data_IF_974418367698
#
_entry.id   IF_974418367698
#
_cell.length_a   1.000
_cell.length_b   1.000
_cell.length_c   1.000
_cell.angle_alpha   90.00
_cell.angle_beta   90.00
_cell.angle_gamma   90.00
#
_symmetry.space_group_name_H-M   'P 1'
#
loop_
_entity.id
_entity.type
_entity.pdbx_description
1 polymer ?
#
# COMPACT_ATOMS: atom_id res chain seq x y z
N UNK A 1 52.49 36.47 21.83
CA UNK A 1 52.82 34.80 21.58
C UNK A 1 51.97 34.02 21.32
N UNK A 2 51.93 33.03 19.74
CA UNK A 2 50.98 32.96 18.98
C UNK A 2 50.10 31.55 19.49
N UNK A 3 48.70 31.71 19.38
CA UNK A 3 47.83 30.36 18.83
C UNK A 3 46.92 30.52 17.83
N UNK A 4 47.05 30.29 16.59
CA UNK A 4 46.65 29.03 15.84
C UNK A 4 45.02 29.06 15.61
N UNK A 5 44.60 29.34 14.40
CA UNK A 5 43.01 29.09 13.94
C UNK A 5 43.09 27.67 13.98
N UNK A 6 42.16 27.01 14.64
CA UNK A 6 41.64 25.27 14.17
C UNK A 6 40.29 25.57 13.40
N UNK A 7 40.60 25.56 12.06
CA UNK A 7 39.61 25.05 11.37
C UNK A 7 39.24 23.38 11.62
N UNK A 8 38.19 22.95 11.49
CA UNK A 8 37.94 21.64 10.87
C UNK A 8 37.01 21.07 12.62
N UNK A 9 34.79 21.03 12.01
CA UNK A 9 34.82 19.77 12.32
C UNK A 9 33.12 20.23 11.38
N UNK A 10 33.31 20.19 10.12
CA UNK A 10 32.21 19.61 9.03
C UNK A 10 32.62 18.37 8.88
N UNK A 11 31.72 17.40 9.58
CA UNK A 11 32.02 15.79 9.27
C UNK A 11 31.07 15.58 10.38
N UNK A 12 30.14 14.55 9.75
CA UNK A 12 29.52 13.85 8.57
C UNK A 12 27.75 13.94 8.42
N UNK A 13 27.83 14.71 7.22
CA UNK A 13 26.23 14.73 6.76
C UNK A 13 25.83 12.90 6.96
N UNK A 14 25.25 12.55 7.30
CA UNK A 14 24.68 11.30 7.66
C UNK A 14 24.28 10.94 6.40
N UNK A 15 24.83 9.94 5.52
CA UNK A 15 24.70 9.98 4.03
C UNK A 15 23.33 9.21 4.35
N UNK A 16 22.15 9.58 3.29
CA UNK A 16 20.87 9.03 3.67
C UNK A 16 21.14 7.72 2.67
N UNK A 17 20.53 6.69 3.61
CA UNK A 17 21.02 5.04 3.43
C UNK A 17 19.90 4.82 2.63
N UNK A 18 20.06 5.28 1.40
CA UNK A 18 19.33 4.75 0.50
C UNK A 18 19.58 3.03 0.20
N UNK A 19 18.72 2.04 -0.16
CA UNK A 19 19.02 0.57 -0.46
C UNK A 19 18.29 0.03 -1.43
N UNK A 20 18.77 -0.43 -2.38
CA UNK A 20 17.83 -1.53 -3.63
C UNK A 20 18.30 -2.67 -3.96
N UNK A 21 17.46 -4.00 -3.40
CA UNK A 21 17.46 -4.94 -3.34
C UNK A 21 16.09 -6.02 -4.67
N UNK A 22 16.69 -6.31 -5.72
CA UNK A 22 16.19 -7.25 -6.60
C UNK A 22 15.96 -8.20 -5.92
N UNK A 23 14.43 -8.55 -6.11
CA UNK A 23 13.84 -10.04 -5.92
C UNK A 23 13.89 -9.93 -6.76
N UNK A 24 13.55 -12.05 -7.18
CA UNK A 24 13.38 -12.68 -8.20
C UNK A 24 12.43 -12.33 -9.02
N UNK A 25 12.02 -12.89 -10.21
CA UNK A 25 11.00 -12.97 -10.86
C UNK A 25 10.03 -13.05 -10.12
N UNK A 26 8.98 -11.88 -11.21
CA UNK A 26 7.59 -12.04 -10.42
C UNK A 26 6.91 -10.41 -9.81
N UNK A 27 6.20 -10.18 -9.72
CA UNK A 27 5.57 -8.76 -8.53
C UNK A 27 5.86 -8.73 -7.72
N UNK A 28 6.32 -7.65 -6.46
CA UNK A 28 6.34 -7.48 -4.82
C UNK A 28 4.75 -6.94 -5.14
N UNK A 29 3.83 -7.28 -4.40
CA UNK A 29 2.40 -6.53 -4.43
C UNK A 29 2.33 -6.01 -3.36
N UNK A 30 2.83 -6.43 -2.12
CA UNK A 30 2.31 -5.43 -1.26
C UNK A 30 3.84 -5.85 -0.06
N UNK A 31 3.51 -4.49 0.78
CA UNK A 31 4.60 -5.09 2.28
C UNK A 31 4.59 -4.46 3.38
N UNK A 32 4.97 -5.42 4.66
CA UNK A 32 4.59 -4.93 5.90
C UNK A 32 4.90 -3.87 6.26
N UNK A 33 4.16 -3.28 7.67
CA UNK A 33 4.69 -2.00 7.99
C UNK A 33 6.24 -1.80 8.45
N UNK A 34 6.56 -2.78 8.77
CA UNK A 34 7.96 -2.25 9.25
C UNK A 34 8.93 -2.66 8.29
N UNK A 35 8.49 -3.08 6.67
CA UNK A 35 8.75 -3.22 5.42
C UNK A 35 9.97 -4.03 5.30
N UNK A 36 9.70 -5.33 6.53
CA UNK A 36 10.24 -6.51 6.95
C UNK A 36 9.82 -7.92 5.84
N UNK A 37 8.72 -7.88 5.96
CA UNK A 37 7.85 -8.99 5.10
C UNK A 37 7.49 -8.23 3.96
N UNK A 38 7.40 -8.86 2.89
CA UNK A 38 7.13 -8.53 1.65
C UNK A 38 6.53 -9.66 0.99
N UNK A 39 5.22 -9.51 0.48
CA UNK A 39 4.46 -10.31 -0.38
C UNK A 39 4.36 -10.47 -2.05
N UNK A 40 4.58 -11.33 -2.60
CA UNK A 40 4.91 -11.57 -3.99
C UNK A 40 3.46 -12.18 -3.89
N UNK A 41 3.19 -12.20 -5.59
CA UNK A 41 1.55 -12.89 -6.11
C UNK A 41 1.45 -14.86 -5.29
N UNK A 42 2.89 -15.21 -5.38
CA UNK A 42 2.75 -16.76 -5.04
C UNK A 42 3.50 -16.86 -3.97
N UNK A 43 4.11 -16.04 -3.10
CA UNK A 43 4.52 -16.05 -1.49
C UNK A 43 5.17 -14.73 -0.93
N UNK A 44 5.36 -15.16 0.12
CA UNK A 44 6.13 -14.21 1.19
C UNK A 44 7.62 -14.44 1.11
N UNK A 45 8.32 -13.22 1.30
CA UNK A 45 9.80 -13.33 1.46
C UNK A 45 10.05 -12.05 2.98
N UNK A 46 11.31 -12.94 3.61
CA UNK A 46 11.78 -12.07 4.46
C UNK A 46 13.30 -12.27 4.29
N UNK A 47 14.51 -11.86 5.07
CA UNK A 47 15.53 -11.55 5.36
C UNK A 47 16.13 -12.62 5.18
N UNK A 48 15.51 -13.09 6.44
CA UNK A 48 15.93 -14.61 7.39
C UNK A 48 15.72 -15.92 6.44
N UNK A 49 14.20 -15.69 6.24
CA UNK A 49 13.82 -17.11 5.64
C UNK A 49 14.06 -17.01 4.21
N UNK A 50 14.55 -16.04 3.51
CA UNK A 50 14.27 -16.33 1.94
C UNK A 50 13.19 -15.69 1.08
N UNK A 51 12.65 -16.75 -0.31
CA UNK A 51 10.89 -17.33 -0.44
C UNK A 51 10.56 -18.14 0.30
N UNK A 52 9.31 -18.22 0.82
CA UNK A 52 8.66 -18.81 1.20
C UNK A 52 7.03 -19.21 -0.15
N UNK A 53 6.99 -20.18 -0.24
CA UNK A 53 5.54 -19.89 -1.16
C UNK A 53 4.89 -20.36 -0.27
N UNK A 54 2.80 -19.39 -0.90
CA UNK A 54 1.81 -19.39 -0.02
C UNK A 54 1.60 -21.47 -0.02
N UNK A 55 1.12 -21.95 0.62
CA UNK A 55 0.72 -23.51 0.58
C UNK A 55 -0.34 -23.26 -0.48
N UNK A 56 -0.37 -24.66 -1.41
CA UNK A 56 -2.02 -25.39 -1.88
C UNK A 56 -1.73 -26.25 -1.32
N UNK A 57 -3.77 -26.44 -0.82
CA UNK A 57 -3.71 -27.72 0.05
C UNK A 57 -5.11 -27.98 -0.05
N UNK A 58 -5.83 -28.11 -1.45
CA UNK A 58 -6.94 -28.47 -1.78
C UNK A 58 -7.03 -29.02 -3.10
N UNK A 59 -7.44 -30.19 -3.61
CA UNK A 59 -7.05 -31.29 -4.86
C UNK A 59 -7.82 -30.31 -6.07
N UNK A 60 -7.04 -30.47 -7.25
CA UNK A 60 -7.60 -29.85 -8.63
C UNK A 60 -7.28 -28.04 -9.08
N UNK A 61 -6.43 -27.30 -7.56
CA UNK A 61 -6.55 -25.84 -7.88
C UNK A 61 -5.38 -26.00 -8.75
N UNK A 62 -5.11 -24.86 -9.35
CA UNK A 62 -4.56 -24.56 -10.64
C UNK A 62 -3.65 -23.20 -10.37
N UNK A 63 -3.79 -22.23 -9.64
CA UNK A 63 -3.45 -21.52 -9.19
C UNK A 63 -3.73 -20.68 -7.66
N UNK A 64 -2.49 -19.99 -6.92
CA UNK A 64 -2.82 -18.94 -5.92
C UNK A 64 -2.04 -17.82 -6.24
N UNK A 65 -2.86 -16.97 -5.68
CA UNK A 65 -2.41 -15.55 -5.91
C UNK A 65 -2.36 -14.44 -3.95
N UNK A 66 -1.63 -14.34 -4.06
CA UNK A 66 -1.83 -13.26 -2.38
C UNK A 66 -1.78 -11.97 -3.15
N UNK A 67 -2.96 -11.39 -2.92
CA UNK A 67 -3.40 -10.43 -3.20
C UNK A 67 -2.73 -8.87 -2.43
N UNK A 68 -3.50 -9.05 -0.65
CA UNK A 68 -2.45 -7.91 0.07
C UNK A 68 -2.32 -8.67 1.38
N UNK A 69 -1.01 -7.75 2.07
CA UNK A 69 -0.44 -8.68 3.31
C UNK A 69 -0.79 -7.53 4.62
N UNK A 70 -1.36 -8.29 5.94
CA UNK A 70 -1.59 -7.28 7.08
C UNK A 70 -0.37 -6.70 7.41
N UNK A 71 -0.38 -5.68 8.36
CA UNK A 71 0.65 -4.69 8.89
C UNK A 71 1.62 -5.32 9.27
N UNK A 72 1.03 -6.43 10.38
CA UNK A 72 2.30 -7.32 11.41
C UNK A 72 2.87 -8.38 10.11
N UNK A 73 2.51 -8.49 8.94
CA UNK A 73 3.18 -9.34 8.17
C UNK A 73 2.53 -10.94 8.16
N UNK A 74 1.90 -11.30 8.62
CA UNK A 74 1.60 -12.63 9.10
C UNK A 74 0.85 -12.99 8.45
N UNK A 75 -0.81 -12.09 8.12
CA UNK A 75 -2.00 -12.72 7.19
C UNK A 75 -1.27 -11.90 5.73
N UNK A 76 -1.95 -13.26 4.71
CA UNK A 76 -2.38 -12.58 3.66
C UNK A 76 -3.56 -13.29 2.86
N UNK A 77 -4.25 -12.20 2.23
CA UNK A 77 -5.51 -12.28 1.51
C UNK A 77 -5.63 -12.46 0.51
N UNK A 78 -6.13 -13.30 -0.50
CA UNK A 78 -5.95 -13.15 -1.42
C UNK A 78 -6.99 -14.61 -2.42
N UNK A 79 -6.42 -15.52 -3.34
CA UNK A 79 -7.48 -16.22 -3.86
C UNK A 79 -6.59 -17.51 -4.52
N UNK A 80 -7.00 -18.15 -4.11
CA UNK A 80 -7.06 -19.81 -4.97
C UNK A 80 -7.97 -19.59 -6.06
N UNK A 81 -7.40 -20.59 -7.47
CA UNK A 81 -8.10 -20.93 -8.53
C UNK A 81 -8.43 -22.27 -8.65
N UNK A 82 -9.16 -22.57 -9.85
CA UNK A 82 -10.16 -23.67 -10.06
C UNK A 82 -9.95 -23.60 -11.86
N UNK A 83 -9.96 -24.25 -12.83
CA UNK A 83 -10.66 -24.32 -14.07
C UNK A 83 -12.30 -23.50 -13.82
N UNK A 84 -13.27 -23.96 -12.69
CA UNK A 84 -14.39 -24.00 -12.40
C UNK A 84 -14.60 -22.76 -11.68
N UNK A 85 -13.86 -22.18 -11.25
CA UNK A 85 -13.95 -20.44 -10.18
C UNK A 85 -12.61 -20.24 -9.51
N UNK A 86 -12.53 -19.33 -8.81
CA UNK A 86 -11.62 -19.04 -7.54
C UNK A 86 -12.19 -18.84 -6.18
N UNK A 87 -11.94 -19.12 -4.81
CA UNK A 87 -11.92 -18.85 -3.82
C UNK A 87 -11.63 -17.90 -3.00
N UNK A 88 -11.93 -16.66 -2.38
CA UNK A 88 -10.92 -15.76 -1.32
C UNK A 88 -10.80 -16.97 -0.54
N UNK A 89 -9.36 -16.31 -0.06
CA UNK A 89 -8.25 -17.09 0.82
C UNK A 89 -7.98 -16.28 1.55
N UNK A 90 -7.52 -16.89 2.95
CA UNK A 90 -6.64 -16.24 3.90
C UNK A 90 -5.27 -17.37 4.28
N UNK A 91 -4.27 -16.84 4.09
CA UNK A 91 -2.78 -17.10 4.91
C UNK A 91 -2.51 -16.97 5.83
N UNK A 92 -2.50 -17.57 7.06
CA UNK A 92 -2.15 -16.99 8.44
C UNK A 92 -0.69 -17.82 8.88
N UNK A 93 0.46 -16.78 9.12
CA UNK A 93 1.20 -17.77 9.23
C UNK A 93 1.69 -18.05 10.90
N UNK A 94 1.37 -19.10 11.31
CA UNK A 94 1.29 -19.07 12.92
C UNK A 94 2.33 -20.52 13.28
N UNK A 95 2.71 -20.57 14.06
CA UNK A 95 3.53 -21.69 15.13
C UNK A 95 4.36 -22.36 14.21
N UNK A 96 5.02 -21.10 13.56
CA UNK A 96 5.98 -21.26 12.42
C UNK A 96 5.72 -22.29 10.83
N UNK A 97 4.41 -22.37 10.63
CA UNK A 97 3.92 -22.97 9.22
C UNK A 97 2.65 -21.91 9.45
N UNK A 98 1.94 -22.14 7.57
CA UNK A 98 0.91 -21.42 7.48
C UNK A 98 -0.52 -22.00 7.96
N UNK A 99 -1.22 -21.67 8.04
CA UNK A 99 -2.62 -22.06 8.04
C UNK A 99 -3.51 -20.93 7.00
N UNK A 100 -3.99 -22.17 6.45
CA UNK A 100 -5.12 -21.82 4.92
C UNK A 100 -6.24 -22.11 5.30
N UNK A 101 -7.69 -21.07 5.09
CA UNK A 101 -8.76 -21.01 5.35
C UNK A 101 -9.34 -19.96 3.91
N UNK A 102 -10.76 -20.95 3.82
CA UNK A 102 -11.47 -19.29 2.93
C UNK A 102 -11.75 -18.54 3.47
N UNK A 103 -12.14 -17.67 2.97
CA UNK A 103 -13.03 -16.45 3.59
C UNK A 103 -14.63 -16.64 3.24
N UNK A 104 -15.00 -17.40 4.39
CA UNK A 104 -16.13 -17.36 4.44
C UNK A 104 -17.27 -18.31 3.63
N UNK A 105 -18.05 -18.62 3.34
CA UNK A 105 -18.86 -19.34 2.90
C UNK A 105 -19.46 -18.55 1.35
N UNK A 106 -19.28 -19.12 -0.08
CA UNK A 106 -20.36 -18.37 -0.74
C UNK A 106 -21.91 -18.45 -0.74
N UNK A 107 -22.47 -17.31 -0.28
CA UNK A 107 -24.06 -16.82 0.00
C UNK A 107 -24.61 -17.11 -1.64
N UNK A 108 -24.90 -17.72 -1.93
CA UNK A 108 -26.63 -17.65 -3.28
C UNK A 108 -25.59 -18.01 -4.52
N UNK A 109 -24.44 -18.59 -3.90
CA UNK A 109 -23.54 -19.17 -5.46
C UNK A 109 -22.48 -17.68 -5.97
N UNK A 110 -22.12 -17.03 -5.04
CA UNK A 110 -21.53 -15.80 -5.50
C UNK A 110 -19.92 -15.86 -4.67
N UNK A 111 -19.29 -15.58 -5.47
CA UNK A 111 -17.69 -15.74 -5.05
C UNK A 111 -17.53 -14.48 -4.24
N UNK A 112 -16.90 -14.67 -3.25
CA UNK A 112 -15.94 -13.61 -2.45
C UNK A 112 -14.82 -13.13 -2.75
N UNK A 113 -14.30 -11.51 -3.11
CA UNK A 113 -13.82 -11.36 -3.40
C UNK A 113 -13.07 -10.55 -1.92
N UNK A 114 -11.68 -10.45 -2.23
CA UNK A 114 -10.97 -9.47 -0.60
C UNK A 114 -10.27 -8.30 -1.52
N UNK A 115 -9.99 -7.44 -1.22
CA UNK A 115 -8.78 -6.05 -1.59
C UNK A 115 -7.83 -5.94 -0.31
N UNK A 116 -8.74 -5.80 0.86
CA UNK A 116 -7.98 -4.94 2.08
C UNK A 116 -7.48 -5.98 3.52
N UNK A 117 -6.86 -5.84 4.15
CA UNK A 117 -6.50 -6.33 5.80
C UNK A 117 -6.37 -5.82 6.46
N UNK A 118 -6.76 -5.83 7.82
CA UNK A 118 -6.35 -5.17 9.15
C UNK A 118 -5.43 -5.26 9.55
N UNK A 119 -4.59 -5.01 10.42
CA UNK A 119 -3.13 -4.55 10.68
C UNK A 119 -2.86 -6.07 11.43
N UNK A 120 -3.84 -6.94 12.21
CA UNK A 120 -3.38 -8.13 12.66
C UNK A 120 -4.12 -9.56 12.07
N UNK A 121 -4.65 -9.01 10.66
CA UNK A 121 -5.43 -9.93 10.12
C UNK A 121 -6.75 -10.64 10.20
N UNK A 122 -7.34 -9.41 11.31
CA UNK A 122 -9.04 -10.17 11.93
C UNK A 122 -9.70 -9.88 11.03
N UNK A 123 -9.80 -8.97 10.32
CA UNK A 123 -10.79 -7.90 9.68
C UNK A 123 -10.36 -8.17 7.74
N UNK A 124 -11.21 -8.89 7.25
CA UNK A 124 -10.40 -8.77 5.52
C UNK A 124 -11.94 -7.72 5.46
N UNK A 125 -11.84 -7.02 3.69
CA UNK A 125 -12.57 -6.82 3.63
C UNK A 125 -12.93 -6.97 1.65
N UNK A 126 -13.66 -5.90 1.22
CA UNK A 126 -14.10 -6.64 -0.14
C UNK A 126 -15.72 -6.55 -0.89
N UNK A 127 -15.72 -7.55 -1.41
CA UNK A 127 -17.03 -7.90 -2.41
C UNK A 127 -17.64 -9.34 -2.11
N UNK A 128 -18.78 -9.17 -1.65
CA UNK A 128 -19.69 -10.59 -2.52
C UNK A 128 -20.82 -9.92 -3.03
N UNK A 129 -20.50 -9.78 -4.46
CA UNK A 129 -21.33 -9.33 -5.59
C UNK A 129 -22.91 -9.28 -5.41
N UNK A 130 -24.39 -8.62 -5.25
CA UNK A 130 -22.90 -6.91 -5.74
C UNK A 130 -23.17 -6.25 -4.43
N UNK A 131 -22.96 -6.91 -3.06
CA UNK A 131 -22.57 -6.22 -1.88
C UNK A 131 -21.09 -5.98 -1.32
N UNK A 132 -20.62 -5.11 -0.61
CA UNK A 132 -19.62 -4.44 -0.12
C UNK A 132 -19.57 -5.62 0.92
N UNK A 133 -18.68 -6.78 1.33
CA UNK A 133 -18.43 -7.15 2.60
C UNK A 133 -17.56 -7.15 3.09
N UNK A 134 -17.16 -7.22 4.84
CA UNK A 134 -15.96 -7.48 5.69
C UNK A 134 -16.21 -9.19 6.21
N UNK A 135 -15.22 -10.10 6.65
CA UNK A 135 -15.06 -10.80 6.96
C UNK A 135 -14.18 -11.21 8.06
N UNK A 136 -15.07 -11.49 9.39
CA UNK A 136 -14.06 -11.42 10.58
C UNK A 136 -13.41 -13.10 10.97
N UNK A 137 -12.03 -13.24 11.53
CA UNK A 137 -11.47 -14.36 12.14
C UNK A 137 -12.68 -15.61 12.17
N UNK A 138 -12.43 -16.32 11.77
CA UNK A 138 -13.42 -17.85 11.95
C UNK A 138 -14.41 -17.68 10.86
N UNK A 139 -14.32 -16.87 10.05
CA UNK A 139 -14.95 -16.49 8.42
C UNK A 139 -16.55 -16.30 8.40
N UNK A 140 -16.73 -15.47 9.67
CA UNK A 140 -17.96 -14.83 9.70
C UNK A 140 -17.87 -13.66 8.76
N UNK A 141 -19.28 -13.77 7.68
CA UNK A 141 -19.55 -12.73 6.64
C UNK A 141 -20.35 -11.59 7.07
N UNK A 142 -20.25 -10.25 7.04
CA UNK A 142 -21.61 -9.08 7.20
C UNK A 142 -21.66 -8.33 5.62
N UNK A 143 -22.26 -8.27 5.26
CA UNK A 143 -22.66 -8.31 3.99
C UNK A 143 -23.49 -6.82 4.21
N UNK A 144 -22.98 -5.18 3.37
CA UNK A 144 -23.50 -4.03 3.29
C UNK A 144 -24.34 -3.92 1.62
N UNK A 145 -25.48 -3.30 2.02
CA UNK A 145 -26.33 -3.20 1.14
C UNK A 145 -26.27 -1.59 0.67
N UNK A 146 -25.54 -0.54 0.98
CA UNK A 146 -25.32 0.46 0.69
C UNK A 146 -24.34 0.39 -0.42
N UNK A 147 -23.15 -0.30 -0.26
CA UNK A 147 -22.23 -0.29 -1.15
C UNK A 147 -21.58 -1.59 -1.74
N UNK A 148 -21.25 -1.42 -2.85
CA UNK A 148 -21.03 -2.57 -3.84
C UNK A 148 -19.33 -3.05 -3.29
N UNK A 149 -18.61 -2.22 -2.70
CA UNK A 149 -17.68 -3.08 -2.68
C UNK A 149 -16.90 -2.04 -1.30
N UNK A 150 -16.08 -2.78 -0.53
CA UNK A 150 -15.48 -1.83 0.61
C UNK A 150 -13.37 -2.38 0.29
N UNK A 151 -13.42 -1.51 -0.42
CA UNK A 151 -11.71 -1.16 -0.55
C UNK A 151 -10.94 -1.09 0.55
N UNK A 152 -11.07 -0.65 1.67
CA UNK A 152 -9.93 -0.67 2.44
C UNK A 152 -10.91 -0.70 4.02
N UNK A 153 -10.03 -0.87 4.71
CA UNK A 153 -10.25 -1.30 6.03
C UNK A 153 -8.82 -0.63 7.10
N UNK A 154 -9.54 0.06 8.29
CA UNK A 154 -8.25 0.56 9.24
C UNK A 154 -7.86 -0.54 10.05
N UNK A 155 -6.70 -0.11 10.71
CA UNK A 155 -5.75 -0.95 11.17
C UNK A 155 -6.18 -1.72 12.28
N UNK A 156 -6.98 -1.08 12.79
CA UNK A 156 -8.48 -1.63 14.05
C UNK A 156 -9.23 -2.41 13.38
N UNK A 157 -9.98 -2.23 12.23
CA UNK A 157 -10.82 -3.06 11.79
C UNK A 157 -12.29 -2.03 11.67
N UNK A 158 -12.56 -1.13 12.48
CA UNK A 158 -13.50 0.05 12.91
C UNK A 158 -13.68 1.27 11.69
N UNK A 159 -12.87 1.03 11.33
CA UNK A 159 -13.20 2.22 9.61
C UNK A 159 -13.04 1.80 8.34
N UNK A 160 -13.92 1.70 7.58
CA UNK A 160 -13.83 1.00 5.91
C UNK A 160 -13.83 2.52 5.01
N UNK A 161 -13.27 1.85 3.83
CA UNK A 161 -14.01 2.97 3.06
C UNK A 161 -14.43 2.14 1.90
N UNK A 162 -15.33 2.88 0.90
CA UNK A 162 -16.13 1.72 -0.22
C UNK A 162 -17.11 2.40 -1.23
N UNK A 163 -17.47 1.94 -1.94
CA UNK A 163 -18.03 2.23 -3.64
C UNK A 163 -19.74 2.07 -3.24
N UNK A 164 -20.01 3.34 -3.13
CA UNK A 164 -21.97 3.13 -3.06
C UNK A 164 -22.72 2.57 -4.28
N UNK A 165 -23.17 2.00 -4.42
CA UNK A 165 -24.28 1.33 -5.91
C UNK A 165 -24.49 2.56 -6.76
N UNK A 166 -24.54 3.75 -5.92
CA UNK A 166 -24.59 5.03 -7.25
C UNK A 166 -22.58 5.16 -7.74
N UNK A 167 -22.73 5.36 -8.82
CA UNK A 167 -21.78 5.10 -9.70
C UNK A 167 -21.17 6.82 -9.48
N UNK A 168 -19.66 7.08 -9.29
CA UNK A 168 -18.88 8.60 -9.12
C UNK A 168 -18.87 8.87 -7.52
N UNK A 169 -19.06 7.93 -6.80
CA UNK A 169 -19.25 8.09 -5.04
C UNK A 169 -18.24 7.48 -4.24
N UNK A 170 -18.02 8.04 -2.96
CA UNK A 170 -16.95 7.29 -2.27
C UNK A 170 -17.88 7.19 -1.03
N UNK A 171 -17.79 6.04 0.20
CA UNK A 171 -18.23 6.10 1.04
C UNK A 171 -17.68 5.56 2.15
N UNK A 172 -17.74 6.28 3.21
CA UNK A 172 -16.98 6.04 5.00
C UNK A 172 -17.70 5.17 5.66
N UNK A 173 -17.28 4.32 5.97
CA UNK A 173 -17.86 3.37 7.47
C UNK A 173 -17.18 3.62 8.69
N UNK A 174 -17.50 3.78 9.61
CA UNK A 174 -17.08 4.08 11.13
C UNK A 174 -17.82 3.06 11.79
N UNK A 175 -17.18 2.26 13.14
CA UNK A 175 -17.99 1.42 13.63
C UNK A 175 -19.12 2.10 15.04
N UNK A 176 -20.26 1.46 14.60
CA UNK A 176 -21.39 2.38 15.54
C UNK A 176 -22.34 4.09 14.91
N UNK A 177 -21.83 4.37 13.87
CA UNK A 177 -21.89 5.23 13.01
C UNK A 177 -23.03 4.53 11.25
N UNK A 178 -22.08 3.67 10.87
CA UNK A 178 -22.33 3.28 9.70
C UNK A 178 -22.24 4.11 8.63
N UNK A 179 -22.79 3.65 7.34
CA UNK A 179 -21.91 4.11 6.01
C UNK A 179 -22.63 5.71 5.94
N UNK A 180 -21.61 6.57 5.64
CA UNK A 180 -21.96 7.75 4.96
C UNK A 180 -21.38 7.88 3.62
N UNK A 181 -22.25 8.61 2.94
CA UNK A 181 -21.94 9.10 1.80
C UNK A 181 -20.44 10.11 1.38
N UNK A 182 -19.68 10.15 1.00
CA UNK A 182 -19.01 11.40 0.74
C UNK A 182 -19.83 12.50 -0.28
N UNK A 183 -19.62 13.63 -0.05
CA UNK A 183 -19.75 14.80 -1.26
C UNK A 183 -18.65 15.06 -2.22
N UNK A 184 -18.57 14.28 -3.39
CA UNK A 184 -17.58 14.73 -4.19
C UNK A 184 -17.74 16.28 -4.69
N UNK A 185 -16.52 16.77 -5.37
CA UNK A 185 -16.43 17.92 -5.86
C UNK A 185 -17.08 18.43 -7.86
N UNK A 186 -16.37 17.05 -7.79
CA UNK A 186 -16.99 17.05 -9.63
C UNK A 186 -17.83 15.63 -9.81
N UNK A 187 -18.30 15.53 -11.01
CA UNK A 187 -18.72 14.22 -11.79
C UNK A 187 -17.25 13.40 -12.08
N UNK A 188 -17.37 12.09 -12.07
CA UNK A 188 -16.35 11.67 -12.55
C UNK A 188 -16.34 9.92 -11.74
N UNK A 189 -15.74 9.06 -12.20
CA UNK A 189 -15.14 8.09 -11.43
C UNK A 189 -13.77 8.57 -10.08
N UNK A 190 -14.17 7.93 -9.03
CA UNK A 190 -13.47 7.95 -7.83
C UNK A 190 -12.64 6.57 -7.40
N UNK A 191 -11.59 6.15 -7.42
CA UNK A 191 -10.56 5.34 -6.65
C UNK A 191 -10.25 5.66 -5.97
N UNK A 192 -10.26 4.67 -4.34
CA UNK A 192 -9.14 4.64 -3.24
C UNK A 192 -8.18 3.37 -3.70
N UNK A 193 -7.16 3.89 -3.49
CA UNK A 193 -6.16 3.22 -3.74
C UNK A 193 -5.47 3.26 -2.78
N UNK A 194 -5.50 3.16 -1.48
CA UNK A 194 -4.82 3.17 0.01
C UNK A 194 -5.45 4.39 0.83
N UNK A 195 -5.64 3.57 2.02
CA UNK A 195 -5.94 3.98 3.30
C UNK A 195 -5.39 4.40 4.30
N UNK A 196 -5.11 5.43 5.17
CA UNK A 196 -4.62 5.83 6.31
C UNK A 196 -4.21 4.22 7.37
N UNK A 197 -3.55 4.13 8.52
CA UNK A 197 -3.77 3.18 9.23
C UNK A 197 -5.23 3.50 10.49
N UNK A 198 -5.38 4.83 10.45
CA UNK A 198 -6.15 4.96 11.59
C UNK A 198 -7.26 5.17 11.09
N UNK A 199 -7.65 4.61 9.56
CA UNK A 199 -8.81 5.01 8.83
C UNK A 199 -9.20 6.59 8.37
N UNK A 200 -8.57 7.74 8.80
CA UNK A 200 -9.27 9.06 8.80
C UNK A 200 -9.03 9.61 7.33
N UNK A 201 -8.02 8.93 6.49
CA UNK A 201 -7.53 9.38 5.21
C UNK A 201 -7.35 8.50 4.83
N UNK A 202 -7.62 8.79 3.09
CA UNK A 202 -7.05 7.49 1.97
C UNK A 202 -6.84 8.81 1.11
N UNK A 203 -6.24 8.07 -0.09
CA UNK A 203 -5.44 8.66 -1.47
C UNK A 203 -6.18 7.35 -2.14
N UNK A 204 -6.21 8.42 -3.34
CA UNK A 204 -6.96 7.99 -4.59
C UNK A 204 -7.06 8.49 -5.87
N UNK A 205 -7.77 8.27 -6.93
CA UNK A 205 -7.46 8.70 -8.39
C UNK A 205 -8.83 9.26 -8.32
N UNK A 206 -9.02 10.12 -9.05
CA UNK A 206 -10.02 10.37 -9.86
C UNK A 206 -9.73 10.88 -11.71
N UNK A 207 -10.77 9.73 -11.85
CA UNK A 207 -11.01 9.91 -12.84
C UNK A 207 -12.28 10.26 -14.16
N UNK A 208 -11.74 11.40 -14.95
CA UNK A 208 -12.55 12.54 -15.80
C UNK A 208 -12.00 12.68 -17.23
N UNK A 209 -12.62 12.15 -17.90
CA UNK A 209 -12.55 12.24 -19.45
C UNK A 209 -11.07 11.42 -20.48
N UNK A 210 -10.84 10.39 -19.33
CA UNK A 210 -9.73 9.87 -19.58
C UNK A 210 -8.24 10.56 -19.05
N UNK A 211 -8.23 11.37 -17.64
CA UNK A 211 -7.06 11.66 -17.26
C UNK A 211 -7.54 11.42 -16.00
N UNK A 212 -6.64 10.69 -15.19
CA UNK A 212 -6.32 10.41 -13.81
C UNK A 212 -5.82 11.44 -12.65
N UNK A 213 -5.96 12.19 -11.93
CA UNK A 213 -5.55 12.70 -11.02
C UNK A 213 -5.24 12.42 -9.57
N UNK A 214 -4.23 12.18 -8.92
CA UNK A 214 -4.35 11.72 -7.63
C UNK A 214 -5.34 12.94 -6.82
N UNK A 215 -5.49 11.97 -5.48
CA UNK A 215 -5.75 13.01 -4.44
C UNK A 215 -5.50 12.35 -2.74
N UNK A 216 -5.33 13.25 -1.95
CA UNK A 216 -5.90 12.80 -0.58
C UNK A 216 -7.01 13.36 0.03
N UNK A 217 -8.01 12.52 0.55
CA UNK A 217 -8.60 13.31 1.02
C UNK A 217 -8.76 13.15 2.73
N UNK A 218 -9.31 13.86 3.41
CA UNK A 218 -9.06 14.01 4.91
C UNK A 218 -10.84 14.75 5.63
N UNK A 219 -11.15 14.49 6.54
CA UNK A 219 -12.46 15.08 7.09
C UNK A 219 -11.94 16.51 7.08
N UNK A 220 -11.01 17.30 7.58
CA UNK A 220 -10.99 18.40 7.93
C UNK A 220 -11.39 19.07 6.36
N UNK A 221 -9.89 18.96 5.56
CA UNK A 221 -10.22 19.55 3.88
C UNK A 221 -11.18 19.11 2.88
N UNK A 222 -11.35 17.91 3.14
CA UNK A 222 -12.47 16.95 1.69
C UNK A 222 -11.40 16.44 0.67
N UNK A 223 -11.62 16.78 -0.32
CA UNK A 223 -10.56 16.22 -1.68
C UNK A 223 -9.61 17.29 -1.50
N UNK A 224 -8.19 16.91 -1.78
CA UNK A 224 -7.12 17.77 -2.42
C UNK A 224 -6.37 17.00 -3.39
N UNK A 225 -6.81 18.03 -4.23
CA UNK A 225 -5.84 17.21 -5.44
C UNK A 225 -4.17 17.22 -5.12
N UNK A 226 -3.53 16.40 -5.60
CA UNK A 226 -2.10 16.74 -6.15
C UNK A 226 -1.57 17.10 -7.36
N UNK A 227 -1.13 17.69 -7.52
CA UNK A 227 -0.88 18.13 -8.71
C UNK A 227 0.57 17.43 -9.30
N UNK A 228 0.56 17.38 -10.66
CA UNK A 228 1.35 16.56 -11.50
C UNK A 228 2.53 16.66 -11.25
N UNK A 229 3.62 16.41 -10.63
CA UNK A 229 5.15 16.44 -11.00
C UNK A 229 6.07 16.60 -12.52
N UNK A 230 7.18 16.90 -12.44
CA UNK A 230 7.61 16.88 -14.05
C UNK A 230 7.13 16.34 -14.98
N UNK A 231 6.50 16.94 -15.56
CA UNK A 231 5.85 15.74 -17.11
C UNK A 231 4.46 15.53 -17.01
N UNK A 232 3.73 16.51 -15.91
CA UNK A 232 2.20 16.67 -15.67
C UNK A 232 0.76 15.70 -16.38
N UNK A 233 1.78 14.37 -16.50
CA UNK A 233 0.41 13.10 -16.48
C UNK A 233 0.58 12.01 -14.93
N UNK A 234 0.82 12.40 -14.03
CA UNK A 234 0.58 11.25 -12.73
C UNK A 234 -0.74 10.48 -13.06
N UNK A 235 -0.62 8.94 -12.81
CA UNK A 235 -1.94 8.01 -13.01
C UNK A 235 -1.34 6.73 -12.10
N UNK A 236 -2.19 7.14 -11.33
CA UNK A 236 -2.44 6.28 -10.41
C UNK A 236 -1.37 6.03 -9.18
N UNK A 237 -1.89 6.65 -7.91
CA UNK A 237 -1.23 6.66 -6.65
C UNK A 237 -1.54 5.27 -6.12
N UNK A 238 -0.71 3.90 -6.02
CA UNK A 238 -0.77 2.79 -5.98
C UNK A 238 -0.62 2.45 -3.88
N UNK A 239 -0.04 3.55 -2.77
CA UNK A 239 -0.24 3.42 -2.01
C UNK A 239 0.61 4.45 -1.15
N UNK A 240 0.07 4.46 0.46
CA UNK A 240 0.43 5.51 1.11
C UNK A 240 1.05 4.98 2.48
N UNK A 241 1.75 5.89 3.04
CA UNK A 241 2.66 5.76 4.54
C UNK A 241 1.92 5.98 5.60
N UNK A 242 1.76 5.14 6.93
CA UNK A 242 0.69 5.23 7.78
C UNK A 242 0.51 7.04 8.32
N UNK A 243 1.15 7.80 7.89
CA UNK A 243 0.89 9.30 8.44
C UNK A 243 1.16 10.09 6.85
N UNK A 244 0.82 9.23 5.81
CA UNK A 244 0.05 10.27 4.36
C UNK A 244 1.25 10.78 4.00
N UNK A 245 2.95 10.80 4.72
CA UNK A 245 3.38 11.98 4.58
C UNK A 245 4.85 11.34 2.82
N UNK A 246 4.30 10.08 2.61
CA UNK A 246 5.12 9.43 1.52
C UNK A 246 3.58 8.74 0.62
N UNK A 247 3.60 8.70 -0.42
CA UNK A 247 2.51 8.29 -1.64
C UNK A 247 3.80 7.95 -2.34
N UNK A 248 3.35 6.35 -3.17
CA UNK A 248 3.93 6.02 -4.44
C UNK A 248 3.01 5.73 -5.53
N UNK A 249 3.27 5.71 -6.42
CA UNK A 249 2.58 6.12 -7.73
C UNK A 249 3.23 5.64 -9.52
N UNK A 250 2.84 5.92 -10.22
CA UNK A 250 2.91 5.78 -11.70
C UNK A 250 3.15 6.68 -12.43
N UNK A 251 4.06 6.96 -13.87
CA UNK A 251 3.45 8.13 -14.98
C UNK A 251 3.57 7.34 -16.12
N UNK A 252 2.45 7.04 -16.15
CA UNK A 252 2.16 6.16 -17.77
C UNK A 252 2.87 6.90 -18.86
N UNK A 253 3.02 8.36 -18.68
CA UNK A 253 3.31 9.25 -19.75
C UNK A 253 5.22 8.99 -20.21
N UNK A 254 5.52 8.46 -18.98
CA UNK A 254 7.69 8.37 -18.84
C UNK A 254 7.74 6.98 -19.23
N UNK A 255 7.26 5.92 -20.15
CA UNK A 255 7.89 4.89 -20.80
C UNK A 255 7.94 4.21 -19.41
N UNK A 256 9.37 3.03 -19.47
CA UNK A 256 9.40 2.20 -18.64
C UNK A 256 10.00 2.96 -16.84
N UNK A 257 10.52 3.78 -16.74
CA UNK A 257 11.11 4.35 -15.60
C UNK A 257 9.96 5.49 -15.28
N UNK A 258 8.71 4.60 -14.84
CA UNK A 258 8.04 5.56 -14.58
C UNK A 258 7.33 5.05 -12.71
N UNK A 259 7.88 4.84 -12.15
CA UNK A 259 7.95 4.92 -10.64
C UNK A 259 7.91 5.91 -10.01
N UNK A 260 7.21 6.33 -8.86
CA UNK A 260 7.88 8.05 -8.79
C UNK A 260 7.00 8.46 -7.21
N UNK A 261 7.65 9.09 -6.64
CA UNK A 261 7.28 9.52 -4.85
C UNK A 261 6.98 10.56 -4.78
N UNK A 262 6.17 10.84 -3.63
CA UNK A 262 5.41 11.82 -3.65
C UNK A 262 5.65 12.38 -1.84
N UNK A 263 6.47 13.47 -1.90
CA UNK A 263 6.28 14.02 -0.47
C UNK A 263 5.79 15.47 -0.64
N UNK A 264 5.46 16.27 0.97
CA UNK A 264 5.05 17.51 0.98
C UNK A 264 6.18 18.43 0.49
N UNK A 265 7.13 18.00 0.87
CA UNK A 265 8.17 19.28 0.66
C UNK A 265 8.83 19.21 -0.68
N UNK A 266 8.49 17.94 -1.28
CA UNK A 266 9.74 17.80 -2.48
C UNK A 266 8.77 17.99 -4.06
N UNK A 267 7.41 17.21 -3.49
CA UNK A 267 6.38 16.98 -4.45
C UNK A 267 6.89 15.61 -4.91
N UNK A 268 6.08 15.70 -6.02
CA UNK A 268 6.17 14.04 -6.75
C UNK A 268 7.89 14.32 -7.80
N UNK A 269 8.41 12.99 -7.51
CA UNK A 269 10.02 12.40 -8.09
C UNK A 269 9.91 11.09 -8.72
N UNK A 270 10.72 10.78 -9.96
CA UNK A 270 11.11 9.87 -9.82
C UNK A 270 11.83 9.00 -8.60
N UNK A 271 11.62 7.69 -8.62
CA UNK A 271 12.10 6.55 -7.26
C UNK A 271 13.52 6.82 -7.91
N UNK A 272 13.53 6.12 -9.49
CA UNK A 272 14.88 6.06 -10.32
C UNK A 272 16.15 7.18 -9.65
N UNK A 273 15.54 8.55 -9.96
CA UNK A 273 16.45 9.79 -9.56
C UNK A 273 16.69 9.96 -8.05
N UNK A 274 15.58 9.39 -6.96
CA UNK A 274 16.10 9.56 -5.64
C UNK A 274 17.17 8.22 -5.55
N UNK A 275 17.20 7.07 -6.27
CA UNK A 275 18.23 6.01 -5.69
C UNK A 275 19.59 6.52 -6.19
N UNK A 276 19.41 6.91 -7.46
CA UNK A 276 20.64 7.58 -8.05
C UNK A 276 21.44 8.59 -7.45
N UNK A 277 20.59 9.73 -6.58
CA UNK A 277 21.28 10.52 -6.17
C UNK A 277 21.72 9.95 -4.48
N UNK A 278 21.17 8.97 -3.97
CA UNK A 278 21.55 8.21 -2.85
C UNK A 278 23.03 7.47 -3.46
N UNK A 279 23.40 7.43 -4.43
CA UNK A 279 24.57 6.86 -4.94
C UNK A 279 24.40 5.57 -5.56
N UNK A 280 23.26 5.21 -5.59
CA UNK A 280 22.89 3.72 -6.18
C UNK A 280 23.23 3.73 -7.61
N UNK A 281 23.81 2.47 -8.02
CA UNK A 281 23.95 2.24 -10.01
C UNK A 281 22.73 1.71 -10.22
N UNK A 282 21.94 2.28 -10.69
CA UNK A 282 20.70 1.79 -11.54
C UNK A 282 21.04 1.09 -12.97
N UNK A 283 22.29 0.90 -13.53
CA UNK A 283 22.53 0.71 -14.99
C UNK A 283 21.33 -0.74 -15.18
N UNK A 284 20.78 -0.67 -16.50
CA UNK A 284 20.01 -1.50 -16.41
C UNK A 284 18.67 -1.82 -16.07
N UNK A 285 18.57 -1.42 -14.65
CA UNK A 285 16.54 -1.15 -14.46
C UNK A 285 16.06 -0.21 -15.31
N UNK A 286 14.87 -0.52 -15.55
CA UNK A 286 13.51 0.44 -15.44
C UNK A 286 12.43 -0.01 -14.56
N UNK A 287 12.26 0.97 -13.41
CA UNK A 287 11.66 0.58 -12.49
C UNK A 287 10.03 1.42 -12.79
N UNK A 288 9.16 0.42 -12.94
CA UNK A 288 8.07 0.40 -13.81
C UNK A 288 6.48 0.58 -12.61
N UNK A 289 6.25 -0.12 -11.99
CA UNK A 289 5.28 0.19 -11.21
C UNK A 289 5.57 0.17 -9.30
N UNK A 290 5.16 1.07 -8.53
CA UNK A 290 5.62 0.89 -7.42
C UNK A 290 4.37 0.51 -6.74
N UNK A 291 3.95 -0.95 -5.99
CA UNK A 291 2.98 -1.70 -5.59
C UNK A 291 2.21 -0.98 -4.10
N UNK A 292 3.30 -1.39 -3.27
CA UNK A 292 3.39 -0.72 -1.92
C UNK A 292 4.17 0.18 -0.87
N UNK A 293 4.08 0.29 -0.19
CA UNK A 293 4.95 1.58 0.78
C UNK A 293 4.86 1.25 2.24
N UNK A 294 5.47 1.25 3.35
CA UNK A 294 5.77 0.69 4.61
C UNK A 294 5.30 1.54 5.06
N UNK A 295 4.39 1.40 6.49
CA UNK A 295 4.12 1.98 7.26
C UNK A 295 4.93 3.77 7.93
N UNK A 296 6.24 3.61 7.44
CA UNK A 296 7.47 4.61 7.79
C UNK A 296 7.54 5.65 6.65
N UNK A 297 7.21 5.09 5.26
CA UNK A 297 6.79 5.94 4.47
C UNK A 297 8.81 5.35 3.90
N UNK A 298 9.09 4.51 4.27
CA UNK A 298 10.52 4.46 3.93
C UNK A 298 10.94 3.33 2.57
N UNK A 299 10.33 2.24 3.07
CA UNK A 299 10.32 0.62 2.08
C UNK A 299 9.40 0.68 1.09
N UNK A 300 9.91 0.76 0.08
CA UNK A 300 9.10 0.78 -1.12
C UNK A 300 8.94 -0.56 -1.76
N UNK A 301 8.29 -1.15 -2.43
CA UNK A 301 7.98 -2.61 -3.13
C UNK A 301 7.01 -2.14 -4.47
N UNK A 302 7.74 -3.16 -5.28
CA UNK A 302 7.29 -3.36 -6.82
C UNK A 302 7.46 -4.37 -7.95
N UNK A 303 7.37 -4.00 -9.33
CA UNK A 303 8.34 -4.20 -9.95
C UNK A 303 8.93 -3.08 -11.50
N UNK A 304 9.67 -4.15 -12.42
CA UNK A 304 10.29 -2.86 -13.15
C UNK A 304 10.90 -4.09 -14.12
N UNK A 305 11.65 -4.24 -14.63
CA UNK A 305 12.68 -4.56 -15.86
C UNK A 305 14.51 -4.24 -15.31
N UNK A 306 15.04 -5.79 -15.47
CA UNK A 306 16.35 -5.72 -15.13
C UNK A 306 17.22 -6.06 -16.81
N UNK A 307 17.73 -5.87 -16.93
CA UNK A 307 18.20 -5.70 -18.50
C UNK A 307 16.85 -6.90 -19.56
N UNK A 308 15.77 -5.69 -19.78
CA UNK A 308 14.52 -6.43 -20.70
C UNK A 308 13.92 -7.95 -19.18
N UNK A 309 14.41 -8.22 -18.64
CA UNK A 309 13.53 -9.23 -17.62
C UNK A 309 12.79 -8.50 -16.22
N UNK A 310 11.17 -8.89 -16.51
CA UNK A 310 10.54 -8.11 -15.21
C UNK A 310 10.60 -8.97 -14.00
N UNK A 311 11.27 -8.17 -13.14
CA UNK A 311 11.63 -8.43 -11.90
C UNK A 311 10.90 -7.21 -10.68
N UNK A 312 10.59 -8.29 -9.67
CA UNK A 312 10.45 -7.51 -8.76
C UNK A 312 11.52 -6.89 -8.13
N UNK A 313 10.96 -5.71 -7.34
CA UNK A 313 12.26 -4.92 -6.79
C UNK A 313 11.72 -4.32 -4.84
N UNK A 314 12.78 -4.03 -3.90
CA UNK A 314 12.40 -3.50 -2.87
C UNK A 314 13.40 -2.15 -2.79
N UNK A 315 12.89 -1.01 -2.62
CA UNK A 315 13.29 0.06 -2.54
C UNK A 315 13.88 0.81 -1.13
N UNK A 316 14.83 1.60 -0.48
CA UNK A 316 14.84 1.63 0.55
C UNK A 316 15.02 3.39 0.46
N UNK A 317 14.14 4.47 0.17
CA UNK A 317 14.40 5.59 0.77
C UNK A 317 14.69 6.43 1.66
N UNK A 318 15.39 7.83 1.59
CA UNK A 318 15.44 8.36 2.58
C UNK A 318 14.15 9.11 3.62
N UNK A 319 14.18 9.03 5.25
CA UNK A 319 13.55 9.12 6.04
C UNK A 319 12.59 10.90 5.23
N UNK A 320 11.05 10.90 5.24
CA UNK A 320 10.66 12.11 4.68
C UNK A 320 11.18 13.02 5.44
N UNK A 321 11.75 14.69 4.89
CA UNK A 321 12.31 15.77 5.21
C UNK A 321 11.53 16.35 7.01
N UNK A 322 10.35 15.74 6.27
CA UNK A 322 8.58 16.70 7.53
C UNK A 322 8.96 15.28 8.84
N UNK A 323 9.32 14.20 8.75
CA UNK A 323 9.20 12.98 9.93
C UNK A 323 10.61 13.10 11.10
N UNK A 324 11.45 13.89 10.58
CA UNK A 324 12.45 14.45 11.99
C UNK A 324 11.83 15.50 12.65
N UNK A 325 10.97 16.20 11.84
CA UNK A 325 10.57 17.90 12.62
C UNK A 325 9.47 17.34 13.57
N UNK A 326 8.62 16.35 13.57
CA UNK A 326 7.64 15.34 14.27
C UNK A 326 8.05 15.08 15.65
N UNK A 327 9.04 14.15 15.15
CA UNK A 327 10.13 13.44 16.39
C UNK A 327 10.38 14.22 17.24
N UNK A 328 11.11 15.68 17.50
CA UNK A 328 11.55 16.29 17.74
C UNK A 328 10.12 17.25 19.01
N UNK A 329 9.20 17.25 18.41
CA UNK A 329 8.15 17.45 19.17
C UNK A 329 7.53 16.73 20.17
N UNK A 330 7.29 15.81 19.60
CA UNK A 330 6.82 14.19 20.41
C UNK A 330 7.73 13.86 21.67
N UNK A 331 9.23 14.74 21.61
CA UNK A 331 9.92 14.03 22.69
C UNK A 331 10.10 15.16 23.62
N UNK A 332 9.75 16.45 23.00
CA UNK A 332 9.00 17.74 24.49
C UNK A 332 7.76 18.04 24.80
N UNK A 333 6.98 16.93 24.06
CA UNK A 333 5.71 16.70 24.90
C UNK A 333 5.61 15.76 26.03
N UNK A 334 6.27 15.08 25.89
CA UNK A 334 6.50 13.28 26.66
C UNK A 334 7.42 14.35 28.28
N UNK A 335 8.52 15.41 28.09
CA UNK A 335 9.07 15.59 28.64
C UNK A 335 8.16 16.87 30.30
N UNK A 336 7.16 17.47 29.19
CA UNK A 336 6.25 18.53 30.22
C UNK A 336 5.43 17.59 31.28
N UNK A 337 5.70 16.37 30.75
CA UNK A 337 4.46 15.17 31.51
C UNK A 337 5.00 14.31 32.58
N UNK A 338 6.58 14.98 33.66
CA UNK A 338 6.60 14.62 34.57
C UNK A 338 6.74 15.77 35.76
#
# INVERSE_FOLDING_TARGET
>A
MRLILASGLLGECAQAQVSFRTLGGGTASDVSADGRVILYNSGLWTAERGYEPLPAAWPGYQGREGLVLSADGRTVVGRMTWPTGALAMVWRYENGGFVTEPIGQPIGGRFNQCWDVNADGSVAVGNQQPLGMRSTRGGTIETYTEVSNVWGVSADGRRMVGQPHSWQRISVWEEGLGWTALTVPFPGYWDVNAMRADGLSFVGSHVNGGRAVPYVWTPSEGFRFIDGGPGEQGWNATGVSADGSVIVGAYYSLGNDRAAVWTEGTGWRRLIDILREGGLDMTGWELYTPTAVSWDGRTIVGWGYRNGAQTGYVATIPAPAGAAALGLAGLLALRRRR
#
